data_IF_582966787509
#
_entry.id   IF_582966787509
#
_cell.length_a   1.000
_cell.length_b   1.000
_cell.length_c   1.000
_cell.angle_alpha   90.00
_cell.angle_beta   90.00
_cell.angle_gamma   90.00
#
_symmetry.space_group_name_H-M   'P 1'
#
loop_
_entity.id
_entity.type
_entity.pdbx_description
1 polymer ?
#
# COMPACT_ATOMS: atom_id res chain seq x y z
N UNK A 1 -8.35 -26.60 -55.81
CA UNK A 1 -6.67 -26.33 -55.45
C UNK A 1 -6.66 -24.24 -55.42
N UNK A 2 -6.18 -24.18 -54.36
CA UNK A 2 -5.44 -22.70 -53.98
C UNK A 2 -6.66 -21.96 -53.86
N UNK A 3 -6.65 -20.94 -52.42
CA UNK A 3 -7.18 -20.10 -51.85
C UNK A 3 -8.34 -20.45 -50.45
N UNK A 4 -8.22 -20.40 -49.59
CA UNK A 4 -7.64 -19.23 -48.40
C UNK A 4 -7.10 -19.88 -47.66
N UNK A 5 -5.35 -20.41 -47.16
CA UNK A 5 -4.67 -20.26 -46.39
C UNK A 5 -4.24 -18.86 -45.74
N UNK A 6 -4.86 -18.22 -44.89
CA UNK A 6 -4.93 -17.00 -43.98
C UNK A 6 -5.59 -16.36 -43.48
N UNK A 7 -6.04 -15.68 -42.59
CA UNK A 7 -6.84 -15.33 -41.45
C UNK A 7 -7.16 -16.61 -40.15
N UNK A 8 -5.63 -17.35 -39.70
CA UNK A 8 -6.10 -17.63 -38.40
C UNK A 8 -5.04 -17.95 -37.71
N UNK A 9 -4.07 -16.77 -38.35
CA UNK A 9 -3.05 -16.49 -37.37
C UNK A 9 -2.16 -14.90 -36.50
N UNK A 10 -3.68 -15.11 -36.40
CA UNK A 10 -4.06 -13.56 -35.42
C UNK A 10 -4.58 -13.71 -34.39
N UNK A 11 -4.95 -14.32 -33.66
CA UNK A 11 -5.96 -14.63 -32.66
C UNK A 11 -4.63 -15.39 -31.32
N UNK A 12 -3.65 -15.66 -31.61
CA UNK A 12 -2.63 -16.26 -30.69
C UNK A 12 -1.74 -15.22 -30.66
N UNK A 13 -1.32 -13.96 -30.85
CA UNK A 13 -0.66 -12.99 -30.54
C UNK A 13 -1.21 -11.96 -29.52
N UNK A 14 -2.72 -12.00 -29.24
CA UNK A 14 -3.00 -11.29 -28.30
C UNK A 14 -3.53 -11.98 -26.53
N UNK A 15 -3.35 -13.03 -26.51
CA UNK A 15 -3.45 -14.15 -25.20
C UNK A 15 -2.17 -14.02 -24.26
N UNK A 16 -1.10 -13.50 -24.67
CA UNK A 16 0.11 -13.18 -23.97
C UNK A 16 0.46 -11.90 -23.03
N UNK A 17 -0.39 -11.20 -22.77
CA UNK A 17 -0.67 -10.42 -21.84
C UNK A 17 -1.11 -11.02 -20.59
N UNK A 18 -1.45 -12.16 -20.47
CA UNK A 18 -1.80 -12.63 -19.43
C UNK A 18 -0.98 -13.91 -18.57
N UNK A 19 -0.05 -13.48 -18.39
CA UNK A 19 1.05 -14.86 -17.87
C UNK A 19 1.40 -13.62 -16.96
N UNK A 20 1.32 -13.58 -16.01
CA UNK A 20 2.26 -13.57 -14.82
C UNK A 20 2.43 -12.03 -14.15
N UNK A 21 0.86 -11.33 -13.62
CA UNK A 21 0.94 -10.86 -12.30
C UNK A 21 1.36 -12.25 -11.78
N UNK A 22 2.62 -12.53 -11.53
CA UNK A 22 3.34 -13.45 -9.93
C UNK A 22 2.56 -12.23 -8.81
N UNK A 23 2.28 -12.38 -7.50
CA UNK A 23 2.04 -11.36 -6.86
C UNK A 23 3.04 -11.12 -6.17
N UNK A 24 4.32 -10.08 -6.55
CA UNK A 24 5.23 -9.88 -6.16
C UNK A 24 5.15 -9.14 -5.34
N UNK A 25 6.04 -9.41 -3.79
CA UNK A 25 5.38 -8.94 -2.82
C UNK A 25 5.74 -7.68 -2.57
N UNK A 26 5.44 -6.76 -2.21
CA UNK A 26 5.43 -5.38 -1.58
C UNK A 26 7.01 -5.35 -1.18
N UNK A 27 7.00 -6.58 -0.39
CA UNK A 27 8.34 -5.91 0.15
C UNK A 27 9.54 -6.42 -1.05
N UNK A 28 9.44 -7.03 -1.85
CA UNK A 28 10.38 -7.04 -2.24
C UNK A 28 11.15 -5.84 -4.01
N UNK A 29 9.80 -4.66 -4.10
CA UNK A 29 9.93 -3.64 -3.42
C UNK A 29 10.12 -2.40 -2.98
N UNK A 30 10.50 -2.60 -1.56
CA UNK A 30 11.46 -1.84 -0.58
C UNK A 30 12.96 -1.36 -1.14
N UNK A 31 12.58 0.53 -1.23
CA UNK A 31 13.17 1.46 -2.05
C UNK A 31 13.69 2.48 -1.45
N UNK A 32 14.07 3.59 -1.29
CA UNK A 32 14.16 5.16 -0.61
C UNK A 32 13.69 6.22 -1.58
N UNK A 33 13.66 7.18 -0.62
CA UNK A 33 12.93 8.72 -1.03
C UNK A 33 14.24 9.26 -2.55
N UNK A 34 15.17 8.50 -2.78
CA UNK A 34 16.41 9.14 -3.37
C UNK A 34 15.72 8.16 -4.99
N UNK A 35 14.84 6.92 -4.84
CA UNK A 35 14.66 6.34 -6.34
C UNK A 35 13.21 6.76 -6.42
N UNK A 36 12.79 7.71 -6.98
CA UNK A 36 11.53 7.89 -7.65
C UNK A 36 10.98 6.81 -8.59
N UNK A 37 11.69 6.55 -9.55
CA UNK A 37 11.22 5.11 -10.13
C UNK A 37 10.55 3.98 -9.40
N UNK A 38 11.48 3.57 -8.41
CA UNK A 38 11.60 2.47 -7.39
C UNK A 38 9.81 2.94 -6.43
N UNK A 39 10.29 4.22 -6.21
CA UNK A 39 9.08 4.52 -5.65
C UNK A 39 7.44 4.78 -6.17
N UNK A 40 7.61 5.62 -6.99
CA UNK A 40 6.60 5.20 -8.24
C UNK A 40 6.11 3.64 -8.39
N UNK A 41 6.68 2.37 -8.57
CA UNK A 41 6.61 1.26 -8.66
C UNK A 41 5.76 0.87 -7.50
N UNK A 42 6.51 1.10 -6.11
CA UNK A 42 6.04 0.32 -4.71
C UNK A 42 4.24 1.23 -4.72
N UNK A 43 4.60 2.44 -5.01
CA UNK A 43 3.13 2.95 -4.64
C UNK A 43 1.94 2.63 -5.59
N UNK A 44 2.27 2.52 -6.92
CA UNK A 44 1.23 2.29 -8.13
C UNK A 44 0.75 0.87 -7.52
N UNK A 45 1.53 -0.29 -6.80
CA UNK A 45 1.49 -1.60 -6.74
C UNK A 45 0.40 -1.85 -5.58
N UNK A 46 0.40 -0.85 -4.49
CA UNK A 46 -0.23 -0.86 -3.21
C UNK A 46 -1.60 -0.93 -3.79
N UNK A 47 -2.98 -2.00 -3.28
CA UNK A 47 -4.02 -1.88 -2.81
C UNK A 47 -4.52 -0.60 -2.45
N UNK A 48 -5.36 0.47 -3.50
CA UNK A 48 -5.65 1.56 -2.30
C UNK A 48 -7.19 1.09 -2.18
N UNK A 49 -7.94 0.49 -2.09
CA UNK A 49 -9.39 0.18 -2.18
C UNK A 49 -10.22 0.91 -2.92
N UNK A 50 -10.96 1.60 -2.63
CA UNK A 50 -12.21 2.33 -3.71
C UNK A 50 -11.42 3.54 -3.86
N UNK A 51 -10.30 3.83 -3.83
CA UNK A 51 -9.38 5.03 -3.98
C UNK A 51 -8.56 4.63 -5.45
N UNK A 52 -8.16 6.04 -6.14
CA UNK A 52 -7.09 5.93 -7.57
C UNK A 52 -6.14 6.67 -6.77
N UNK A 53 -4.69 6.06 -7.00
CA UNK A 53 -3.63 6.96 -6.81
C UNK A 53 -3.32 8.20 -8.07
N UNK A 54 -3.59 9.20 -7.69
CA UNK A 54 -3.06 10.51 -8.52
C UNK A 54 -2.24 11.23 -8.28
N UNK A 55 -0.98 10.96 -7.68
CA UNK A 55 0.08 11.98 -7.69
C UNK A 55 1.17 11.52 -6.50
N UNK A 56 2.27 10.76 -6.73
CA UNK A 56 2.94 10.95 -5.67
C UNK A 56 4.47 12.01 -5.72
N UNK A 57 4.34 11.96 -4.47
CA UNK A 57 5.65 13.51 -4.39
C UNK A 57 6.39 13.45 -2.91
N UNK A 58 7.87 13.96 -3.32
CA UNK A 58 8.18 13.61 -1.61
C UNK A 58 8.83 15.35 -1.42
N UNK A 59 8.50 15.23 -0.10
CA UNK A 59 9.07 16.31 0.47
C UNK A 59 9.23 16.58 1.41
N UNK A 60 10.72 16.90 1.72
CA UNK A 60 11.89 16.54 2.67
C UNK A 60 11.78 14.99 2.86
N UNK A 61 11.54 14.38 4.17
CA UNK A 61 11.25 13.16 4.54
C UNK A 61 9.91 12.61 4.32
N UNK A 62 8.54 13.04 4.07
CA UNK A 62 7.49 13.05 3.67
C UNK A 62 7.19 12.53 2.55
N UNK A 63 6.52 11.15 2.43
CA UNK A 63 5.56 11.02 1.28
C UNK A 63 4.19 11.66 1.15
N UNK A 64 3.97 12.47 -0.15
CA UNK A 64 2.45 13.25 -0.02
C UNK A 64 1.92 12.14 -1.31
N UNK A 65 1.36 11.45 -0.66
CA UNK A 65 0.02 10.82 -1.55
C UNK A 65 -1.42 11.46 -2.15
N UNK A 66 -1.69 11.99 -3.47
CA UNK A 66 -2.50 12.37 -3.61
C UNK A 66 -3.37 11.35 -4.15
N UNK A 67 -4.72 11.14 -3.85
CA UNK A 67 -6.32 9.79 -4.20
C UNK A 67 -6.74 11.02 -4.89
N UNK A 68 -7.78 10.02 -5.27
CA UNK A 68 -9.18 10.10 -5.83
C UNK A 68 -10.25 9.49 -5.67
N UNK A 69 -11.61 9.40 -5.65
CA UNK A 69 -12.43 8.83 -5.32
C UNK A 69 -13.56 8.99 -4.29
N UNK A 70 -14.23 7.95 -3.75
CA UNK A 70 -14.96 8.22 -2.79
C UNK A 70 -14.81 7.08 -1.87
N UNK A 71 -14.78 7.29 -0.49
CA UNK A 71 -15.21 5.91 0.18
C UNK A 71 -16.21 5.36 -0.27
N UNK A 72 -16.00 4.01 -0.89
CA UNK A 72 -17.40 2.98 -1.02
C UNK A 72 -17.64 1.83 0.29
N UNK A 73 -16.54 2.34 1.03
CA UNK A 73 -16.45 1.62 2.87
C UNK A 73 -16.90 2.49 3.29
N UNK A 74 -16.73 1.51 4.70
CA UNK A 74 -17.57 2.35 5.61
C UNK A 74 -15.95 3.26 6.20
N UNK A 75 -16.45 3.99 7.36
CA UNK A 75 -15.53 4.92 8.03
C UNK A 75 -14.06 4.31 8.63
N UNK A 76 -14.78 3.46 9.08
CA UNK A 76 -13.52 2.19 9.76
C UNK A 76 -12.49 1.87 8.72
N UNK A 77 -13.07 1.17 7.86
CA UNK A 77 -12.67 0.48 6.96
C UNK A 77 -11.95 1.15 5.96
N UNK A 78 -12.18 3.05 5.69
CA UNK A 78 -11.35 3.68 4.84
C UNK A 78 -9.89 3.73 5.47
N UNK A 79 -10.25 4.23 7.14
CA UNK A 79 -9.74 4.76 8.19
C UNK A 79 -8.42 3.34 8.27
N UNK A 80 -8.76 2.39 8.32
CA UNK A 80 -8.11 1.06 8.27
C UNK A 80 -7.14 0.83 7.22
N UNK A 81 -7.21 0.98 6.24
CA UNK A 81 -6.64 0.75 4.53
C UNK A 81 -5.54 2.10 4.88
N UNK A 82 -5.90 3.45 5.10
CA UNK A 82 -4.64 4.64 5.09
C UNK A 82 -4.00 4.22 5.79
N UNK A 83 -4.53 3.68 7.21
CA UNK A 83 -3.27 3.27 8.29
C UNK A 83 -2.00 1.67 7.84
N UNK A 84 -2.75 1.08 7.63
CA UNK A 84 -1.81 0.02 6.69
C UNK A 84 -1.13 0.12 5.68
N UNK A 85 -1.75 1.21 4.88
CA UNK A 85 -0.93 1.57 3.44
C UNK A 85 0.03 2.36 4.03
N UNK A 86 -0.35 3.65 5.49
CA UNK A 86 0.76 4.07 5.49
C UNK A 86 1.83 3.52 6.41
N UNK A 87 1.88 2.81 6.87
CA UNK A 87 2.43 1.61 7.97
C UNK A 87 3.48 1.02 6.49
N UNK A 88 2.56 0.44 6.19
CA UNK A 88 3.56 -0.25 4.58
C UNK A 88 4.89 0.63 4.17
N UNK A 89 4.16 1.98 3.52
CA UNK A 89 5.45 2.37 3.13
C UNK A 89 6.15 2.85 4.17
N UNK A 90 5.69 3.73 5.49
CA UNK A 90 7.05 3.42 6.22
C UNK A 90 8.39 2.63 6.29
N UNK A 91 7.50 1.38 6.32
CA UNK A 91 8.68 0.01 6.27
C UNK A 91 9.54 -0.05 5.13
N UNK A 92 8.63 -0.01 3.93
CA UNK A 92 9.18 -0.12 2.47
C UNK A 92 9.75 0.87 2.16
N UNK A 93 10.02 2.23 2.56
CA UNK A 93 10.80 3.43 2.44
C UNK A 93 11.84 3.39 3.25
N UNK A 94 12.59 4.58 2.89
CA UNK A 94 13.12 5.61 3.96
C UNK A 94 12.34 6.87 4.47
N UNK A 95 10.88 6.99 4.51
CA UNK A 95 10.05 8.14 4.65
C UNK A 95 9.95 7.81 6.34
N UNK A 96 10.16 9.10 7.10
CA UNK A 96 9.62 9.62 8.42
C UNK A 96 8.05 9.77 8.43
N UNK A 97 7.21 10.51 7.17
CA UNK A 97 5.95 10.18 7.34
C UNK A 97 5.92 10.12 5.97
N UNK A 98 4.04 9.99 6.11
CA UNK A 98 3.14 9.83 5.44
C UNK A 98 1.97 10.30 4.71
N UNK A 99 1.24 11.34 3.76
CA UNK A 99 0.39 11.81 3.92
C UNK A 99 -0.40 11.80 2.64
N UNK A 100 -1.79 11.90 3.03
CA UNK A 100 -2.53 11.42 1.85
C UNK A 100 -3.54 12.91 1.73
N UNK A 101 -4.29 13.25 0.61
CA UNK A 101 -4.45 14.39 0.59
C UNK A 101 -5.77 14.20 -0.73
N UNK A 102 -7.00 14.15 -0.80
CA UNK A 102 -8.08 13.77 -1.47
C UNK A 102 -9.36 14.31 -0.86
N UNK A 103 -10.26 14.18 -1.69
CA UNK A 103 -11.59 14.09 -0.98
C UNK A 103 -12.44 12.98 -0.43
N UNK A 104 -12.63 12.48 0.85
CA UNK A 104 -13.58 11.93 1.41
C UNK A 104 -12.51 10.60 2.20
N UNK A 105 -11.54 11.62 2.25
CA UNK A 105 -10.04 10.81 3.02
C UNK A 105 -10.84 10.67 4.63
N UNK A 106 -10.62 9.48 4.99
CA UNK A 106 -10.68 9.15 6.85
C UNK A 106 -9.25 9.52 6.81
N UNK A 107 -8.70 9.33 6.71
CA UNK A 107 -6.76 8.87 7.31
C UNK A 107 -6.38 9.32 6.13
N UNK A 108 -5.43 10.62 6.79
CA UNK A 108 -4.75 11.92 6.51
C UNK A 108 -3.31 11.49 6.48
N UNK A 109 -2.87 11.02 7.27
CA UNK A 109 -1.17 10.86 7.71
C UNK A 109 -0.20 10.43 8.60
N UNK A 110 0.08 9.34 8.89
CA UNK A 110 1.09 8.56 9.92
C UNK A 110 2.68 9.34 9.59
N UNK A 111 2.98 9.86 11.11
CA UNK A 111 4.23 9.80 11.06
C UNK A 111 4.85 8.64 11.68
N UNK A 112 6.14 8.31 11.76
CA UNK A 112 7.18 6.73 12.07
C UNK A 112 7.09 6.99 13.79
N UNK A 113 6.95 8.24 14.41
CA UNK A 113 6.99 7.86 15.91
C UNK A 113 5.39 6.84 16.36
N UNK A 114 4.62 7.83 16.08
CA UNK A 114 3.50 7.36 15.84
C UNK A 114 2.99 5.58 15.86
N UNK A 115 3.55 5.64 14.45
CA UNK A 115 3.61 4.10 13.82
C UNK A 115 4.56 3.19 14.61
N UNK A 116 5.60 3.96 15.44
CA UNK A 116 6.30 2.81 16.60
C UNK A 116 5.77 2.62 17.51
N UNK A 117 5.07 4.12 18.49
CA UNK A 117 4.05 3.43 19.59
C UNK A 117 2.68 2.60 19.35
N UNK A 118 2.31 2.81 18.30
CA UNK A 118 1.46 1.45 17.95
C UNK A 118 1.90 0.57 17.68
N UNK A 119 2.85 0.00 16.80
CA UNK A 119 3.45 -1.28 16.82
C UNK A 119 3.69 -2.03 17.97
N UNK A 120 4.82 -0.86 18.55
CA UNK A 120 5.54 -1.62 20.18
C UNK A 120 4.48 -2.07 20.75
N UNK A 121 3.65 -1.39 20.86
CA UNK A 121 2.17 -1.58 21.78
C UNK A 121 1.67 -2.50 21.39
N UNK A 122 1.62 -2.96 20.63
CA UNK A 122 0.44 -4.44 20.01
C UNK A 122 1.65 -5.38 19.68
N UNK A 123 2.57 -5.29 19.03
CA UNK A 123 3.38 -6.16 18.32
C UNK A 123 5.15 -6.42 19.18
N UNK A 124 4.96 -5.64 19.99
CA UNK A 124 6.52 -5.48 20.88
C UNK A 124 7.84 -4.85 19.54
N UNK A 125 7.06 -4.47 19.10
CA UNK A 125 8.47 -4.24 17.25
C UNK A 125 8.04 -3.14 16.53
N UNK A 126 9.28 -2.34 16.37
CA UNK A 126 9.01 -1.01 15.78
C UNK A 126 9.03 -1.22 14.21
N UNK A 127 8.79 -0.10 13.37
CA UNK A 127 8.76 0.44 11.82
C UNK A 127 10.06 -0.50 11.47
N UNK A 128 11.13 0.10 11.97
CA UNK A 128 12.89 -0.62 11.86
C UNK A 128 12.65 -2.40 11.50
N UNK A 129 11.90 -2.50 12.63
CA UNK A 129 12.30 -4.53 12.95
C UNK A 129 11.81 -5.17 11.41
N UNK A 130 10.63 -4.69 10.99
CA UNK A 130 9.72 -4.62 10.28
C UNK A 130 10.45 -5.05 8.71
N UNK A 131 11.57 -3.29 8.65
CA UNK A 131 12.41 -3.65 7.39
C UNK A 131 13.39 -4.70 7.22
N UNK A 132 13.98 -6.04 8.11
CA UNK A 132 14.98 -6.76 8.28
C UNK A 132 14.18 -7.67 7.88
N UNK A 133 12.91 -8.44 7.78
CA UNK A 133 12.71 -9.75 7.23
C UNK A 133 11.34 -9.47 6.49
N UNK A 134 11.44 -10.02 5.10
CA UNK A 134 10.05 -10.27 4.44
C UNK A 134 9.03 -11.17 5.33
N UNK A 135 8.99 -12.10 6.30
CA UNK A 135 8.11 -13.21 7.08
C UNK A 135 7.50 -12.07 8.17
N UNK A 136 8.53 -11.18 8.82
CA UNK A 136 8.16 -10.48 9.69
C UNK A 136 6.80 -8.71 9.28
N UNK A 137 7.40 -9.01 7.73
CA UNK A 137 6.47 -7.66 7.26
C UNK A 137 5.38 -8.23 6.46
N UNK A 138 5.39 -9.70 5.98
CA UNK A 138 4.14 -10.49 5.43
C UNK A 138 3.05 -10.65 7.13
N UNK A 139 3.80 -10.82 8.11
CA UNK A 139 3.22 -11.38 9.27
C UNK A 139 2.47 -9.76 10.00
N UNK A 140 2.66 -8.61 9.94
CA UNK A 140 2.57 -7.70 10.59
C UNK A 140 1.39 -7.38 9.16
N UNK A 141 1.35 -7.35 8.32
CA UNK A 141 0.67 -6.81 7.17
C UNK A 141 -0.89 -7.35 7.43
N UNK A 142 -0.51 -8.71 7.14
CA UNK A 142 -1.71 -9.65 7.74
C UNK A 142 -1.95 -9.59 8.56
N UNK A 143 -1.44 -9.15 9.96
CA UNK A 143 -2.26 -8.73 11.38
C UNK A 143 -3.28 -8.10 11.01
N UNK A 144 -2.47 -6.79 10.85
CA UNK A 144 -3.15 -5.26 10.65
C UNK A 144 -4.83 -5.47 9.72
N UNK A 145 -4.23 -6.61 8.53
CA UNK A 145 -5.63 -6.51 7.74
C UNK A 145 -6.32 -7.45 8.49
N UNK A 146 -6.35 -8.30 9.84
CA UNK A 146 -7.33 -9.34 10.62
C UNK A 146 -7.62 -8.16 11.84
N UNK A 147 -7.29 -7.39 11.73
CA UNK A 147 -7.46 -6.88 13.10
C UNK A 147 -8.82 -5.65 13.07
N UNK A 148 -9.75 -5.18 14.14
CA UNK A 148 -11.03 -4.67 14.31
C UNK A 148 -10.41 -3.08 14.65
N UNK A 149 -10.71 -2.55 13.25
CA UNK A 149 -10.14 -0.58 13.16
C UNK A 149 -11.60 0.03 13.57
N UNK A 150 -11.82 0.84 14.95
CA UNK A 150 -12.72 1.52 15.06
C UNK A 150 -12.13 2.93 14.98
N UNK A 151 -12.82 3.78 14.06
CA UNK A 151 -12.31 5.28 13.97
C UNK A 151 -13.43 6.72 15.14
N UNK A 152 -13.85 5.86 15.49
CA UNK A 152 -14.58 6.76 16.39
C UNK A 152 -14.06 7.43 17.65
N UNK A 153 -13.25 7.00 17.34
CA UNK A 153 -11.81 7.59 18.63
C UNK A 153 -10.17 7.11 18.51
N UNK A 154 -9.55 7.32 18.44
CA UNK A 154 -8.23 6.37 18.44
C UNK A 154 -8.53 5.46 19.47
N UNK A 155 -8.98 4.43 18.49
CA UNK A 155 -9.11 2.77 19.02
C UNK A 155 -9.13 1.85 17.92
N UNK A 156 -8.31 1.83 17.24
CA UNK A 156 -7.69 0.35 17.34
C UNK A 156 -8.23 -0.52 18.58
N UNK A 157 -8.70 -1.77 18.39
CA UNK A 157 -9.49 -2.21 19.84
C UNK A 157 -8.31 -2.54 20.48
N UNK A 158 -7.84 -1.45 21.02
CA UNK A 158 -6.50 -1.33 22.80
C UNK A 158 -7.58 -1.86 23.84
N UNK A 159 -8.33 -2.62 24.08
CA UNK A 159 -8.76 -3.37 25.03
C UNK A 159 -9.07 -5.01 25.12
N UNK A 160 -8.09 -5.70 25.57
CA UNK A 160 -7.64 -5.75 27.09
C UNK A 160 -6.31 -7.08 26.48
#
# INVERSE_FOLDING_TARGET
MKRVYKILLSFVTLMFFVTACGNKSLYSMKTDLSNERGLEKLVASIDWGPYKLEDVKIKDKALEIKLSGKAKASKDESSKTGFINGVVLLVLTDAEEVWYSGEDLYFTSIDKDLANEILKTKYGKEVNDYKKSQEDFDNLVKSLENEKFEAGAAKFEMME
#
